data_IF_136310065797
#
_entry.id   IF_136310065797
#
_cell.length_a   1.000
_cell.length_b   1.000
_cell.length_c   1.000
_cell.angle_alpha   90.00
_cell.angle_beta   90.00
_cell.angle_gamma   90.00
#
_symmetry.space_group_name_H-M   'P 1'
#
loop_
_entity.id
_entity.type
_entity.pdbx_description
1 polymer ?
#
# COMPACT_ATOMS: atom_id res chain seq x y z
N UNK A 1 20.54 -2.22 -0.78
CA UNK A 1 19.44 -1.61 -1.00
C UNK A 1 18.20 -1.83 0.43
N UNK A 2 17.76 -0.72 1.05
CA UNK A 2 16.86 -0.89 2.20
C UNK A 2 15.40 -0.86 1.06
N UNK A 3 14.78 -1.64 1.61
CA UNK A 3 13.48 -1.65 1.08
C UNK A 3 12.60 -1.94 1.79
N UNK A 4 11.43 -0.58 2.35
CA UNK A 4 10.41 -0.65 3.20
C UNK A 4 9.15 -0.48 2.66
N UNK A 5 8.03 -1.71 2.01
CA UNK A 5 6.36 -1.23 1.59
C UNK A 5 5.69 -1.33 2.94
N UNK A 6 4.78 -0.82 3.33
CA UNK A 6 3.88 -0.08 4.36
C UNK A 6 2.68 -0.92 3.58
N UNK A 7 2.46 -1.69 4.55
CA UNK A 7 1.01 -2.51 4.78
C UNK A 7 0.38 -1.77 5.39
N UNK A 8 -0.63 -1.02 4.66
CA UNK A 8 -1.98 -0.22 5.87
C UNK A 8 -2.73 -1.02 5.81
N UNK A 9 -3.33 -0.82 7.19
CA UNK A 9 -4.48 -1.87 7.73
C UNK A 9 -5.04 -0.86 9.04
N UNK A 10 -6.65 -0.88 8.53
CA UNK A 10 -7.52 -0.82 10.14
C UNK A 10 -7.57 -1.72 10.89
N UNK A 11 -7.02 -2.74 10.75
CA UNK A 11 -7.45 -3.77 11.61
C UNK A 11 -6.15 -5.37 11.57
N UNK A 12 -6.14 -6.19 12.89
CA UNK A 12 -4.92 -6.73 12.49
C UNK A 12 -5.15 -7.67 11.76
N UNK A 13 -4.22 -8.14 10.75
CA UNK A 13 -4.07 -9.05 9.73
C UNK A 13 -2.70 -9.96 9.71
N UNK A 14 -2.93 -10.85 8.96
CA UNK A 14 -1.98 -11.49 8.61
C UNK A 14 -0.62 -10.72 7.75
N UNK A 15 0.83 -10.82 8.04
CA UNK A 15 1.12 -10.17 6.75
C UNK A 15 2.66 -11.12 6.58
N UNK A 16 3.18 -10.79 5.31
CA UNK A 16 4.26 -11.61 4.28
C UNK A 16 5.16 -12.05 5.46
N UNK A 17 5.75 -12.57 5.40
CA UNK A 17 7.30 -12.97 5.65
C UNK A 17 8.38 -12.52 5.52
N UNK A 18 8.36 -11.80 4.58
CA UNK A 18 9.59 -11.04 4.19
C UNK A 18 9.43 -10.08 4.74
N UNK A 19 10.38 -9.36 5.48
CA UNK A 19 11.34 -8.08 6.55
C UNK A 19 10.56 -7.09 5.83
N UNK A 20 10.95 -6.81 4.51
CA UNK A 20 10.66 -5.35 3.57
C UNK A 20 9.02 -4.91 3.82
N UNK A 21 8.18 -6.02 4.09
CA UNK A 21 6.71 -5.75 4.79
C UNK A 21 6.72 -5.06 5.87
N UNK A 22 6.42 -3.56 6.21
CA UNK A 22 5.90 -3.29 7.35
C UNK A 22 4.39 -2.83 7.44
N UNK A 23 3.67 -3.07 8.81
CA UNK A 23 2.64 -3.25 9.04
C UNK A 23 2.48 -2.39 9.47
N UNK A 24 1.64 -1.21 9.04
CA UNK A 24 1.39 -0.10 9.66
C UNK A 24 -0.33 0.31 9.65
N UNK A 25 -0.75 0.31 11.19
CA UNK A 25 -2.08 0.88 11.78
C UNK A 25 -2.10 2.08 11.69
N UNK A 26 -3.11 2.58 10.70
CA UNK A 26 -4.08 3.64 10.28
C UNK A 26 -4.40 4.42 11.28
N UNK A 27 -4.82 5.52 11.37
CA UNK A 27 -5.72 6.32 12.34
C UNK A 27 -5.77 6.27 13.99
N UNK A 28 -6.50 7.11 14.10
CA UNK A 28 -6.17 7.73 15.47
C UNK A 28 -7.25 6.64 16.89
N UNK A 29 -6.89 5.49 16.63
CA UNK A 29 -7.51 4.00 17.70
C UNK A 29 -6.73 4.21 18.79
N UNK A 30 -7.43 4.58 19.80
CA UNK A 30 -6.71 4.02 21.33
C UNK A 30 -6.07 2.29 20.70
N UNK A 31 -6.17 1.76 20.18
CA UNK A 31 -5.76 0.31 19.90
C UNK A 31 -4.59 0.15 19.32
N UNK A 32 -3.49 -0.83 19.86
CA UNK A 32 -2.73 -0.71 19.01
C UNK A 32 -2.23 -2.36 18.68
N UNK A 33 -2.11 -3.02 17.85
CA UNK A 33 -1.78 -3.78 16.80
C UNK A 33 -0.88 -4.49 17.27
N UNK A 34 -0.73 -5.54 17.71
CA UNK A 34 1.17 -6.16 17.88
C UNK A 34 1.58 -6.50 16.77
N UNK A 35 3.00 -5.64 16.94
CA UNK A 35 3.73 -5.78 15.40
C UNK A 35 3.43 -4.84 14.67
N UNK A 36 2.30 -3.59 14.86
CA UNK A 36 2.51 -2.59 13.59
C UNK A 36 2.65 -1.57 14.54
N UNK A 37 3.71 -0.78 13.29
CA UNK A 37 3.71 0.76 13.20
C UNK A 37 2.34 1.17 13.50
N UNK A 38 2.43 2.44 14.26
CA UNK A 38 1.03 3.32 14.22
C UNK A 38 1.81 4.75 13.58
N UNK A 39 0.92 4.84 12.32
CA UNK A 39 1.24 6.46 11.65
C UNK A 39 1.18 7.22 12.61
N UNK A 40 0.12 7.44 13.83
CA UNK A 40 -0.18 8.29 14.65
C UNK A 40 0.95 8.72 15.24
N UNK A 41 2.32 8.56 14.99
CA UNK A 41 3.66 8.38 15.90
C UNK A 41 4.74 9.65 15.22
N UNK A 42 5.16 10.34 15.88
CA UNK A 42 5.96 11.36 15.51
C UNK A 42 5.30 12.58 14.74
N UNK A 43 6.12 13.16 13.81
CA UNK A 43 5.29 13.85 12.74
C UNK A 43 4.32 13.09 11.63
N UNK A 44 2.91 13.62 12.18
CA UNK A 44 1.67 12.79 11.29
C UNK A 44 0.79 13.96 11.02
N UNK A 45 -0.36 13.29 10.27
CA UNK A 45 -1.75 13.66 9.78
C UNK A 45 -3.13 12.56 9.95
N UNK A 46 -2.12 11.44 10.85
CA UNK A 46 -3.32 10.63 11.51
C UNK A 46 -4.28 10.86 11.93
N UNK A 47 -5.15 12.13 12.44
CA UNK A 47 -5.96 12.40 12.48
C UNK A 47 -7.28 12.91 11.19
N UNK A 48 -6.55 13.11 9.92
CA UNK A 48 -6.77 12.83 8.70
C UNK A 48 -7.13 12.05 7.88
N UNK A 49 -7.20 11.02 8.84
CA UNK A 49 -7.65 9.41 8.37
C UNK A 49 -8.70 9.35 7.83
N UNK A 50 -10.30 9.83 8.38
CA UNK A 50 -10.98 9.83 7.61
C UNK A 50 -11.25 10.11 6.35
N UNK A 51 -10.64 11.16 6.38
CA UNK A 51 -10.31 11.70 4.35
C UNK A 51 -9.41 11.50 3.55
N UNK A 52 -8.07 11.25 3.98
CA UNK A 52 -7.41 11.29 3.49
C UNK A 52 -6.57 9.57 3.10
N UNK A 53 -7.49 8.41 4.11
CA UNK A 53 -7.24 7.54 4.00
C UNK A 53 -6.01 6.75 4.20
N UNK A 54 -5.07 5.87 3.35
CA UNK A 54 -3.84 5.70 3.13
C UNK A 54 -2.91 6.74 2.70
N UNK A 55 -2.92 7.88 2.58
CA UNK A 55 -2.19 8.88 2.49
C UNK A 55 -1.53 9.05 3.64
N UNK A 56 -1.88 9.24 4.83
CA UNK A 56 -1.84 9.19 6.46
C UNK A 56 -0.61 8.30 6.62
N UNK A 57 -0.61 6.97 6.25
CA UNK A 57 0.98 6.14 6.09
C UNK A 57 1.83 6.50 5.29
N UNK A 58 1.22 7.25 4.14
CA UNK A 58 2.36 7.70 3.24
C UNK A 58 2.94 8.72 3.64
N UNK A 59 2.22 10.06 4.49
CA UNK A 59 3.33 10.76 4.89
C UNK A 59 4.55 10.52 5.75
N UNK A 60 2.88 9.56 7.07
CA UNK A 60 3.60 8.94 8.10
C UNK A 60 5.24 8.54 7.63
N UNK A 61 5.49 7.59 6.98
CA UNK A 61 6.69 7.44 6.28
C UNK A 61 7.32 8.03 4.98
N UNK A 62 6.96 8.77 4.99
CA UNK A 62 8.18 9.74 4.62
C UNK A 62 8.66 10.51 5.29
N UNK A 63 8.04 10.99 6.60
CA UNK A 63 8.67 11.99 7.52
C UNK A 63 9.55 10.97 8.60
N UNK A 64 8.98 10.02 9.21
CA UNK A 64 9.76 9.02 9.97
C UNK A 64 10.63 7.76 9.67
N UNK A 65 10.75 7.41 8.41
CA UNK A 65 11.23 6.14 7.75
C UNK A 65 12.11 6.47 7.05
N UNK A 66 13.46 5.76 7.22
CA UNK A 66 14.85 5.90 5.95
C UNK A 66 14.48 4.47 5.24
N UNK A 67 15.03 4.46 4.13
CA UNK A 67 14.61 3.79 3.17
C UNK A 67 14.99 4.34 1.99
N UNK A 68 15.65 2.99 1.22
CA UNK A 68 16.29 3.97 -0.69
C UNK A 68 14.86 3.82 -1.50
N UNK A 69 14.18 2.20 -0.97
CA UNK A 69 12.59 2.20 -1.70
C UNK A 69 11.65 2.29 -0.66
N UNK A 70 10.78 3.29 -1.56
CA UNK A 70 9.53 3.12 -0.33
C UNK A 70 8.28 2.79 -1.12
N UNK A 71 7.45 1.63 -0.68
CA UNK A 71 6.31 1.56 -1.41
C UNK A 71 5.15 1.27 -0.12
N UNK A 72 4.03 1.00 -0.56
CA UNK A 72 2.26 1.27 0.00
C UNK A 72 2.00 0.98 -0.63
N UNK A 73 0.85 -0.42 0.29
CA UNK A 73 0.49 -1.32 -0.65
C UNK A 73 -1.00 -1.74 0.80
N UNK A 74 -2.42 -1.88 0.52
CA UNK A 74 -3.10 -2.16 1.16
C UNK A 74 -3.58 -3.49 1.91
N UNK A 75 -4.00 -3.97 3.43
CA UNK A 75 -3.55 -4.57 3.58
C UNK A 75 -4.16 -6.03 3.05
N UNK A 76 -5.09 -6.31 1.87
CA UNK A 76 -5.55 -7.08 1.35
C UNK A 76 -5.14 -7.39 -0.61
N UNK A 77 -4.67 -6.15 -0.44
CA UNK A 77 -3.41 -6.34 -2.15
C UNK A 77 -2.31 -6.21 -1.74
N UNK A 78 -1.87 -6.83 -2.32
CA UNK A 78 -0.27 -7.15 -2.51
C UNK A 78 -0.09 -7.45 -4.47
N UNK A 79 1.19 -6.61 -4.68
CA UNK A 79 2.21 -7.17 -5.35
C UNK A 79 2.38 -8.62 -5.39
N UNK A 80 2.37 -9.28 -6.90
CA UNK A 80 2.79 -10.58 -7.14
C UNK A 80 4.02 -10.57 -7.36
N UNK A 81 4.81 -11.91 -7.47
CA UNK A 81 5.86 -12.38 -8.32
C UNK A 81 5.70 -12.21 -10.15
N UNK A 82 4.87 -11.51 -10.57
CA UNK A 82 4.46 -11.46 -11.99
C UNK A 82 3.71 -12.37 -12.17
N UNK A 83 2.92 -13.28 -11.78
CA UNK A 83 2.28 -14.22 -11.72
C UNK A 83 0.66 -13.44 -12.04
N UNK A 84 -0.21 -14.17 -13.46
CA UNK A 84 -1.48 -14.23 -12.55
C UNK A 84 -2.14 -14.93 -11.55
N UNK A 85 -2.94 -14.41 -10.60
CA UNK A 85 -3.58 -14.97 -9.67
C UNK A 85 -5.28 -15.13 -9.87
N UNK A 86 -5.95 -14.95 -10.84
CA UNK A 86 -7.19 -15.13 -10.79
C UNK A 86 -7.90 -16.42 -10.67
N UNK A 87 -7.36 -17.33 -10.67
CA UNK A 87 -7.92 -18.47 -10.15
C UNK A 87 -7.13 -19.41 -9.38
N UNK A 88 -6.57 -18.43 -8.35
CA UNK A 88 -5.92 -18.96 -6.98
C UNK A 88 -6.63 -18.90 -5.90
N UNK A 89 -6.42 -19.82 -5.00
CA UNK A 89 -7.27 -19.58 -3.52
C UNK A 89 -6.75 -18.71 -2.62
N UNK A 90 -7.06 -18.08 -1.34
CA UNK A 90 -6.92 -17.32 -0.66
C UNK A 90 -5.21 -17.63 -0.55
N UNK A 91 -4.64 -18.86 -0.40
CA UNK A 91 -3.55 -18.88 0.50
C UNK A 91 -2.42 -19.31 -0.82
N UNK A 92 -2.94 -19.71 -2.23
CA UNK A 92 -1.85 -19.85 -3.79
C UNK A 92 -1.70 -17.84 -4.01
N UNK A 93 -2.59 -17.25 -3.46
CA UNK A 93 -2.56 -15.60 -3.86
C UNK A 93 -1.49 -15.18 -2.36
N UNK A 94 -1.61 -15.61 -1.23
CA UNK A 94 -0.65 -15.41 -0.19
C UNK A 94 0.51 -16.24 -0.46
N UNK A 95 0.92 -16.61 -0.94
CA UNK A 95 2.14 -17.56 -0.94
C UNK A 95 2.94 -16.77 -2.36
N UNK A 96 2.18 -16.39 -3.10
CA UNK A 96 2.69 -15.87 -4.58
C UNK A 96 2.96 -14.34 -4.35
N UNK A 97 3.08 -13.41 -3.33
CA UNK A 97 3.46 -12.15 -2.92
C UNK A 97 5.01 -12.15 -3.03
N UNK A 98 5.09 -10.91 -3.66
CA UNK A 98 6.29 -10.50 -4.29
C UNK A 98 7.32 -10.14 -3.11
N UNK A 99 8.46 -10.86 -3.38
CA UNK A 99 9.35 -10.74 -2.17
C UNK A 99 10.67 -9.78 -2.72
N UNK A 100 11.32 -9.18 -1.64
CA UNK A 100 12.56 -8.76 -1.74
C UNK A 100 13.31 -8.77 -3.32
N UNK A 101 14.13 -10.28 -3.25
CA UNK A 101 14.63 -11.09 -4.57
C UNK A 101 13.75 -10.13 -5.50
N UNK A 102 12.81 -10.22 -5.56
CA UNK A 102 11.60 -10.12 -7.25
C UNK A 102 11.77 -8.74 -7.30
N UNK A 103 11.07 -8.13 -6.20
CA UNK A 103 11.27 -6.24 -6.32
C UNK A 103 12.66 -5.89 -6.53
N UNK A 104 13.87 -6.49 -6.35
CA UNK A 104 15.34 -5.95 -6.84
C UNK A 104 15.35 -5.63 -8.27
N UNK A 105 14.78 -7.03 -8.52
CA UNK A 105 15.30 -7.73 -10.03
C UNK A 105 14.44 -6.67 -11.47
N UNK A 106 12.92 -6.13 -10.13
CA UNK A 106 12.49 -5.05 -11.16
C UNK A 106 12.72 -3.32 -11.00
N UNK A 107 13.20 -3.43 -10.09
CA UNK A 107 14.18 -2.35 -9.73
C UNK A 107 15.45 -1.68 -10.81
N UNK A 108 16.01 -3.14 -11.19
CA UNK A 108 17.28 -2.92 -11.93
C UNK A 108 16.58 -2.69 -13.92
N UNK A 109 15.45 -2.67 -13.90
CA UNK A 109 14.65 -2.11 -14.63
C UNK A 109 14.01 -0.82 -15.05
N UNK A 110 12.86 -0.34 -13.85
CA UNK A 110 12.46 0.38 -13.65
C UNK A 110 12.80 1.29 -12.76
N UNK A 111 12.45 2.68 -12.48
CA UNK A 111 12.93 3.28 -11.12
C UNK A 111 11.37 3.34 -10.34
N UNK A 112 10.17 2.67 -10.76
CA UNK A 112 8.87 2.55 -10.38
C UNK A 112 8.18 1.37 -10.79
N UNK A 113 7.59 0.75 -9.70
CA UNK A 113 6.97 -0.05 -9.66
C UNK A 113 5.59 0.58 -9.36
N UNK A 114 4.38 -0.27 -9.99
CA UNK A 114 3.05 0.17 -10.28
C UNK A 114 2.25 -1.24 -10.68
N UNK A 115 1.01 -1.17 -10.33
CA UNK A 115 -0.13 -1.81 -10.86
C UNK A 115 -0.38 -2.17 -12.60
N UNK A 116 -0.65 -3.02 -13.09
CA UNK A 116 -0.85 -3.02 -14.19
C UNK A 116 -2.11 -1.95 -14.53
N UNK A 117 -1.85 -0.70 -15.73
CA UNK A 117 -2.73 0.06 -16.12
C UNK A 117 -4.49 -0.46 -16.35
N UNK A 118 -5.30 0.14 -15.55
CA UNK A 118 -6.62 -0.38 -15.87
C UNK A 118 -6.64 0.65 -17.27
N UNK A 119 -7.75 -0.06 -17.89
CA UNK A 119 -8.37 0.51 -19.46
C UNK A 119 -9.98 0.59 -19.28
N UNK A 120 -9.90 2.12 -18.66
CA UNK A 120 -11.53 2.67 -18.80
C UNK A 120 -11.95 2.92 -20.49
N UNK A 121 -12.81 1.91 -20.93
CA UNK A 121 -13.43 1.43 -22.33
C UNK A 121 -14.69 2.40 -22.16
N UNK A 122 -15.30 3.12 -21.70
CA UNK A 122 -16.80 3.60 -21.38
C UNK A 122 -16.08 5.11 -21.16
N UNK A 123 -15.59 5.58 -20.52
CA UNK A 123 -15.29 7.25 -19.95
C UNK A 123 -13.72 7.55 -19.38
N UNK A 124 -13.93 8.40 -19.20
CA UNK A 124 -12.49 8.65 -18.86
C UNK A 124 -11.99 9.12 -17.54
N UNK A 125 -10.94 9.54 -16.88
CA UNK A 125 -10.84 9.50 -15.83
C UNK A 125 -11.48 10.67 -15.23
N UNK A 126 -11.59 11.80 -15.65
CA UNK A 126 -12.41 13.26 -15.80
C UNK A 126 -13.97 12.77 -15.58
N UNK A 127 -14.40 12.35 -16.80
CA UNK A 127 -16.62 12.35 -16.67
C UNK A 127 -16.34 11.04 -15.70
N UNK A 128 -15.63 9.63 -15.18
CA UNK A 128 -15.86 9.27 -14.53
C UNK A 128 -16.07 9.10 -12.78
N UNK A 129 -15.05 10.53 -12.52
CA UNK A 129 -15.25 11.53 -11.10
C UNK A 129 -15.91 12.11 -11.26
N UNK A 130 -16.50 13.05 -12.27
CA UNK A 130 -17.98 13.84 -12.57
C UNK A 130 -19.12 13.09 -11.99
N UNK A 131 -19.56 11.70 -12.56
CA UNK A 131 -20.56 11.14 -12.18
C UNK A 131 -20.32 10.43 -11.38
N UNK A 132 -19.42 10.26 -10.44
CA UNK A 132 -19.26 9.46 -9.05
C UNK A 132 -18.91 10.35 -7.89
N UNK A 133 -18.31 11.47 -8.23
CA UNK A 133 -18.02 12.73 -7.32
C UNK A 133 -18.13 13.90 -7.35
N UNK A 134 -18.45 14.96 -6.43
CA UNK A 134 -18.80 16.54 -6.84
C UNK A 134 -17.23 16.65 -7.35
N UNK A 135 -17.32 17.50 -8.50
CA UNK A 135 -16.11 17.40 -9.81
C UNK A 135 -15.81 18.86 -8.74
N UNK A 136 -16.09 20.10 -8.17
CA UNK A 136 -15.36 20.71 -7.47
C UNK A 136 -14.26 20.45 -6.49
N UNK A 137 -14.31 19.54 -5.90
CA UNK A 137 -12.92 18.77 -5.39
C UNK A 137 -11.89 17.95 -6.51
N UNK A 138 -12.21 18.37 -7.67
CA UNK A 138 -11.04 17.65 -8.58
C UNK A 138 -9.63 18.72 -8.84
#
# INVERSE_FOLDING_TARGET
MKAEIYIVSHKPVKTPHDKMYLPVQVGISSENFKGFCRDNTGDNISNKNPNYCELTAQYWAWKNRRADVKGLVHYRRYFSNGKSNFFKSYEGKFADIMTSTTLQKFLEKAPLILPKKRNYFIETSWSHYEHVHHIKDL
#
